data_IF_251864701306
#
_entry.id   IF_251864701306
#
_cell.length_a   1.000
_cell.length_b   1.000
_cell.length_c   1.000
_cell.angle_alpha   90.00
_cell.angle_beta   90.00
_cell.angle_gamma   90.00
#
_symmetry.space_group_name_H-M   'P 1'
#
loop_
_entity.id
_entity.type
_entity.pdbx_description
1 polymer ?
#
# COMPACT_ATOMS: atom_id res chain seq x y z
N UNK A 1 30.71 9.13 13.15
CA UNK A 1 30.02 10.44 12.10
C UNK A 1 28.70 10.15 12.33
N UNK A 2 28.11 10.96 13.20
CA UNK A 2 26.78 11.39 13.97
C UNK A 2 26.04 12.10 13.19
N UNK A 3 25.23 11.74 11.80
CA UNK A 3 24.70 12.22 10.94
C UNK A 3 22.88 11.89 11.17
N UNK A 4 22.50 11.79 12.34
CA UNK A 4 20.79 11.68 12.19
C UNK A 4 20.24 11.97 13.52
N UNK A 5 20.00 13.73 13.96
CA UNK A 5 19.43 14.23 14.17
C UNK A 5 18.26 15.26 13.86
N UNK A 6 17.82 15.17 12.68
CA UNK A 6 16.77 16.25 12.16
C UNK A 6 16.24 15.51 10.63
N UNK A 7 15.83 14.35 11.04
CA UNK A 7 14.63 13.86 10.11
C UNK A 7 13.06 14.44 10.62
N UNK A 8 12.63 15.27 10.31
CA UNK A 8 11.65 15.86 10.20
C UNK A 8 10.29 14.76 9.34
N UNK A 9 9.46 14.16 10.00
CA UNK A 9 8.84 13.55 9.33
C UNK A 9 7.87 14.17 8.75
N UNK A 10 7.86 13.76 7.23
CA UNK A 10 7.10 15.04 5.86
C UNK A 10 5.28 14.34 6.57
N UNK A 11 4.78 15.65 6.23
CA UNK A 11 3.39 16.10 6.56
C UNK A 11 2.57 14.84 5.66
N UNK A 12 1.62 14.52 6.67
CA UNK A 12 0.35 13.56 5.97
C UNK A 12 -0.38 14.29 4.68
N UNK A 13 -0.27 13.25 3.68
CA UNK A 13 -0.57 13.93 2.41
C UNK A 13 0.10 14.45 1.47
N UNK A 14 0.91 14.95 1.99
CA UNK A 14 2.50 15.43 1.29
C UNK A 14 3.15 14.29 0.20
N UNK A 15 3.60 14.79 -0.79
CA UNK A 15 4.55 13.79 -1.74
C UNK A 15 5.39 12.63 -0.87
N UNK A 16 6.21 13.41 -0.01
CA UNK A 16 7.46 13.11 0.25
C UNK A 16 6.92 12.00 1.43
N UNK A 17 5.75 11.94 2.05
CA UNK A 17 4.66 11.33 2.92
C UNK A 17 4.68 9.59 2.16
N UNK A 18 3.96 10.10 1.02
CA UNK A 18 3.53 9.35 0.10
C UNK A 18 4.59 8.26 -0.15
N UNK A 19 5.37 8.77 -0.50
CA UNK A 19 6.74 8.04 -1.33
C UNK A 19 7.18 7.35 0.36
N UNK A 20 7.60 8.13 1.09
CA UNK A 20 7.97 7.43 2.27
C UNK A 20 7.13 6.02 2.89
N UNK A 21 5.94 6.62 2.77
CA UNK A 21 4.77 5.14 2.96
C UNK A 21 5.07 3.95 2.05
N UNK A 22 5.61 4.18 0.35
CA UNK A 22 5.29 3.51 -0.03
C UNK A 22 7.00 2.75 0.04
N UNK A 23 7.64 3.16 0.47
CA UNK A 23 8.97 2.47 0.73
C UNK A 23 8.72 1.77 2.12
N UNK A 24 8.03 2.24 3.18
CA UNK A 24 7.92 1.58 4.30
C UNK A 24 7.32 0.17 3.92
N UNK A 25 6.00 -0.27 3.20
CA UNK A 25 5.21 -0.74 3.02
C UNK A 25 5.56 -1.97 2.33
N UNK A 26 6.46 -1.26 1.11
CA UNK A 26 7.77 -2.29 -0.24
C UNK A 26 8.05 -2.95 0.63
N UNK A 27 7.81 -4.22 0.93
CA UNK A 27 8.88 -5.50 1.81
C UNK A 27 8.27 -6.19 2.68
N UNK A 28 6.83 -6.11 2.64
CA UNK A 28 6.11 -6.80 3.74
C UNK A 28 5.44 -8.20 2.48
N UNK A 29 6.10 -9.19 3.39
CA UNK A 29 4.84 -10.50 2.47
C UNK A 29 3.39 -10.29 2.78
N UNK A 30 2.44 -10.61 2.07
CA UNK A 30 1.39 -10.42 1.85
C UNK A 30 0.93 -11.85 2.42
N UNK A 31 -0.36 -11.33 3.22
CA UNK A 31 -1.00 -12.87 4.08
C UNK A 31 -2.77 -12.41 2.94
N UNK A 32 -3.37 -11.54 2.80
CA UNK A 32 -4.80 -11.33 1.88
C UNK A 32 -4.18 -9.92 1.51
N UNK A 33 -5.53 -9.64 0.61
CA UNK A 33 -6.06 -8.47 0.56
C UNK A 33 -7.34 -8.21 0.58
N UNK A 34 -8.03 -7.46 1.12
CA UNK A 34 -9.56 -6.72 0.48
C UNK A 34 -9.81 -5.65 0.02
N UNK A 35 -10.94 -5.48 -1.03
CA UNK A 35 -11.41 -4.63 -1.47
C UNK A 35 -12.72 -4.32 -0.87
N UNK A 36 -12.58 -2.65 -0.09
CA UNK A 36 -13.84 -1.94 0.67
C UNK A 36 -14.92 -1.94 -0.69
N UNK A 37 -16.29 -2.47 -0.46
CA UNK A 37 -17.21 -2.29 -1.53
C UNK A 37 -18.55 -2.06 -0.05
N UNK A 38 -18.85 -1.03 -0.63
CA UNK A 38 -19.65 -0.19 0.19
C UNK A 38 -19.41 -0.57 1.89
N UNK A 39 -20.28 -0.99 2.44
CA UNK A 39 -19.95 -1.67 4.04
C UNK A 39 -19.76 -3.00 3.81
N UNK A 40 -19.19 -3.98 3.06
CA UNK A 40 -18.60 -4.98 2.85
C UNK A 40 -16.98 -4.97 2.86
N UNK A 41 -16.04 -5.70 3.39
CA UNK A 41 -14.61 -6.14 2.87
C UNK A 41 -14.69 -7.65 2.18
N UNK A 42 -14.61 -7.31 1.15
CA UNK A 42 -14.34 -8.67 -0.17
C UNK A 42 -12.71 -8.97 -0.47
N UNK A 43 -12.40 -10.56 -0.07
CA UNK A 43 -10.89 -10.90 -0.22
C UNK A 43 -11.07 -10.95 -2.02
N UNK A 44 -9.99 -10.35 -2.57
CA UNK A 44 -9.56 -10.34 -3.96
C UNK A 44 -8.34 -11.22 -4.19
N UNK A 45 -7.63 -11.11 -3.18
CA UNK A 45 -6.29 -11.75 -3.04
C UNK A 45 -5.65 -12.43 -2.13
N UNK A 46 -4.93 -13.71 -2.04
CA UNK A 46 -3.92 -14.17 -1.42
C UNK A 46 -2.52 -14.19 -1.67
N UNK A 47 -1.69 -14.46 -0.66
CA UNK A 47 -0.24 -14.38 -0.60
C UNK A 47 0.50 -14.00 -1.99
N UNK A 48 0.86 -12.77 -1.27
CA UNK A 48 1.54 -11.44 -1.98
C UNK A 48 2.71 -10.76 -2.15
N UNK A 49 2.78 -9.57 -2.79
CA UNK A 49 3.77 -8.86 -2.18
C UNK A 49 3.53 -7.19 -2.56
N UNK A 50 3.76 -6.28 -2.33
CA UNK A 50 3.69 -5.03 -2.15
C UNK A 50 4.83 -4.64 -3.11
N UNK A 51 5.12 -4.16 -4.16
CA UNK A 51 6.71 -3.56 -4.89
C UNK A 51 6.07 -2.08 -5.50
N UNK A 52 6.94 -1.84 -5.69
CA UNK A 52 7.75 -0.06 -6.22
C UNK A 52 8.10 -0.25 -7.56
N UNK A 53 7.60 0.08 -8.64
CA UNK A 53 8.43 0.58 -9.93
C UNK A 53 8.16 1.44 -10.59
N UNK A 54 8.92 2.61 -10.80
CA UNK A 54 9.13 3.42 -11.88
C UNK A 54 7.71 4.89 -11.12
N UNK A 55 8.04 4.67 -10.35
CA UNK A 55 6.90 6.06 -9.37
C UNK A 55 5.34 5.35 -9.00
N UNK A 56 5.11 4.01 -9.60
CA UNK A 56 3.92 3.34 -9.06
C UNK A 56 4.36 2.11 -7.90
N UNK A 57 3.16 1.99 -7.37
CA UNK A 57 3.27 0.91 -6.23
C UNK A 57 2.24 -0.12 -6.95
N UNK A 58 2.59 -1.74 -6.85
CA UNK A 58 1.93 -2.28 -7.58
C UNK A 58 1.56 -3.56 -6.26
N UNK A 59 -0.06 -3.93 -6.33
CA UNK A 59 -0.26 -5.21 -5.12
C UNK A 59 -0.16 -6.45 -5.93
N UNK A 60 0.41 -7.43 -6.01
CA UNK A 60 0.28 -8.76 -6.42
C UNK A 60 0.02 -9.03 -5.34
N UNK A 61 -1.08 -10.41 -5.97
CA UNK A 61 -1.09 -11.66 -5.08
C UNK A 61 -0.52 -13.00 -6.14
N UNK A 62 -0.96 -14.17 -5.63
CA UNK A 62 -0.33 -15.33 -6.22
C UNK A 62 -1.09 -15.72 -8.04
N UNK A 63 -2.08 -14.79 -8.05
CA UNK A 63 -2.90 -14.86 -8.89
C UNK A 63 -2.51 -13.55 -10.24
N UNK A 64 -1.95 -12.20 -9.72
CA UNK A 64 -1.41 -11.59 -10.69
C UNK A 64 -1.26 -10.26 -9.81
N UNK A 65 -1.05 -9.04 -10.39
CA UNK A 65 -1.09 -7.81 -10.47
C UNK A 65 -2.54 -7.11 -10.01
N UNK A 66 -3.41 -7.35 -8.76
CA UNK A 66 -4.49 -6.69 -8.12
C UNK A 66 -5.09 -5.29 -7.95
N UNK A 67 -4.01 -4.14 -7.87
CA UNK A 67 -4.06 -3.04 -7.99
C UNK A 67 -2.35 -2.41 -8.51
N UNK A 68 -2.97 -1.49 -8.87
CA UNK A 68 -1.39 -0.48 -9.18
C UNK A 68 -1.78 0.83 -9.23
N UNK A 69 -1.04 1.69 -8.35
CA UNK A 69 -1.31 3.05 -9.13
C UNK A 69 -0.16 4.19 -8.59
N UNK A 70 -0.44 5.67 -8.94
CA UNK A 70 0.96 6.44 -8.77
C UNK A 70 1.10 6.52 -7.01
N UNK A 71 2.39 6.47 -7.06
CA UNK A 71 2.71 7.01 -5.51
C UNK A 71 2.27 7.77 -5.16
N UNK A 72 2.40 9.22 -5.80
CA UNK A 72 2.34 10.38 -5.93
C UNK A 72 0.78 11.02 -6.02
N UNK A 73 -0.30 10.01 -5.94
CA UNK A 73 -1.69 10.32 -5.93
C UNK A 73 -2.46 8.92 -5.19
N UNK A 74 -1.69 8.49 -4.53
CA UNK A 74 -2.28 7.56 -3.69
C UNK A 74 -2.28 8.19 -2.01
N UNK A 75 -3.58 7.77 -1.11
CA UNK A 75 -3.21 7.92 0.06
C UNK A 75 -3.31 6.57 1.04
N UNK A 76 -2.21 6.52 1.67
CA UNK A 76 -2.09 5.05 2.40
C UNK A 76 -1.88 5.37 3.52
N UNK A 77 -1.86 4.58 4.58
CA UNK A 77 -2.03 4.70 6.41
C UNK A 77 -2.08 2.67 6.64
N UNK A 78 -0.90 2.57 7.37
CA UNK A 78 -0.76 1.59 8.37
C UNK A 78 -2.06 1.69 9.26
N UNK A 79 -2.26 0.25 9.26
CA UNK A 79 -3.81 -0.45 10.24
C UNK A 79 -3.48 0.16 12.16
N UNK A 80 -4.19 0.17 12.95
CA UNK A 80 -3.39 0.59 13.93
C UNK A 80 -2.65 -0.44 14.48
N UNK A 81 -3.45 -1.96 14.35
CA UNK A 81 -2.36 -3.23 14.56
C UNK A 81 -0.92 -3.18 13.42
N UNK A 82 -0.86 -2.82 13.10
CA UNK A 82 0.81 -2.54 12.19
C UNK A 82 0.91 -3.72 11.77
N UNK A 83 -0.19 -4.36 11.44
CA UNK A 83 -0.67 -5.84 10.35
C UNK A 83 -0.92 -5.72 8.88
N UNK A 84 -0.93 -4.02 8.19
CA UNK A 84 -1.54 -3.77 7.25
C UNK A 84 -1.53 -2.79 7.09
N UNK A 85 -1.95 -2.32 6.07
CA UNK A 85 -1.81 -0.93 5.19
C UNK A 85 -3.08 -1.12 4.18
N UNK A 86 -4.53 0.34 4.58
CA UNK A 86 -5.03 0.62 3.64
C UNK A 86 -4.44 1.57 2.67
N UNK A 87 -4.82 1.48 1.64
CA UNK A 87 -4.64 2.11 0.56
C UNK A 87 -6.01 2.62 -0.42
N UNK A 88 -5.98 4.18 -1.15
CA UNK A 88 -7.21 4.71 -1.46
C UNK A 88 -5.96 5.52 -2.58
N UNK A 89 -6.52 4.88 -4.05
CA UNK A 89 -5.97 5.39 -5.61
C UNK A 89 -6.55 4.92 -6.68
N UNK A 90 -6.30 5.80 -7.37
CA UNK A 90 -7.09 4.98 -8.96
C UNK A 90 -6.13 4.02 -9.45
N UNK A 91 -7.21 3.15 -9.72
CA UNK A 91 -6.22 1.79 -9.92
C UNK A 91 -5.88 1.69 -11.67
N UNK A 92 -4.75 2.05 -11.83
CA UNK A 92 -3.98 1.77 -13.03
C UNK A 92 -4.51 0.57 -14.15
N UNK A 93 -4.60 -0.41 -12.91
CA UNK A 93 -4.87 -1.89 -13.25
C UNK A 93 -5.69 -2.48 -14.07
N UNK A 94 -6.71 -1.76 -13.51
CA UNK A 94 -8.37 -2.03 -13.88
C UNK A 94 -9.09 -0.84 -14.55
N UNK A 95 -8.61 -0.30 -15.25
CA UNK A 95 -9.43 1.26 -15.85
C UNK A 95 -9.42 2.12 -15.32
N UNK A 96 -8.73 2.76 -13.58
CA UNK A 96 -8.61 4.09 -13.28
C UNK A 96 -9.15 4.20 -12.47
N UNK A 97 -10.60 3.75 -12.09
CA UNK A 97 -11.43 3.53 -10.80
C UNK A 97 -10.93 3.93 -9.89
N UNK A 98 -10.95 4.64 -8.92
CA UNK A 98 -10.86 5.06 -7.42
C UNK A 98 -11.39 3.62 -6.25
N UNK A 99 -10.36 2.77 -6.06
CA UNK A 99 -10.52 1.80 -5.17
C UNK A 99 -9.68 2.36 -3.76
N UNK A 100 -10.19 1.55 -3.09
CA UNK A 100 -9.91 1.24 -1.15
C UNK A 100 -9.34 -0.14 -0.86
N UNK A 101 -8.29 -0.36 -1.36
CA UNK A 101 -8.20 -2.03 -0.95
C UNK A 101 -7.27 -1.86 0.72
N UNK A 102 -7.13 -2.48 1.40
CA UNK A 102 -6.51 -3.55 2.80
C UNK A 102 -5.67 -4.52 2.10
N UNK A 103 -4.41 -4.31 2.63
CA UNK A 103 -3.38 -5.43 2.43
C UNK A 103 -2.66 -5.61 3.78
N UNK A 104 -3.07 -6.94 3.77
CA UNK A 104 -2.52 -7.67 5.36
C UNK A 104 -1.75 -8.63 5.22
N UNK A 105 -0.65 -8.00 6.41
CA UNK A 105 0.63 -8.65 5.79
C UNK A 105 0.53 -9.53 6.73
N UNK A 106 1.93 -10.81 6.39
CA UNK A 106 2.32 -12.06 7.10
C UNK A 106 3.07 -11.75 7.92
N UNK A 107 2.34 -12.68 9.55
CA UNK A 107 2.89 -11.89 10.70
C UNK A 107 3.82 -12.69 10.97
N UNK A 108 5.14 -12.83 11.05
CA UNK A 108 6.27 -13.67 11.71
C UNK A 108 6.64 -13.34 13.38
N UNK A 109 6.12 -14.37 13.78
CA UNK A 109 6.46 -14.84 15.39
C UNK A 109 7.08 -15.18 15.77
#
# INVERSE_FOLDING_TARGET
MFKKLFHKNPKPGSRAYRREMAEKICGHHVRYITEKKGETDEVIGREGSLARRNGELLVHSSTGTLFRCNIDEMDAWELLSKDGVTITAPDLEHGGTVRTIVVYYVYYR
#
